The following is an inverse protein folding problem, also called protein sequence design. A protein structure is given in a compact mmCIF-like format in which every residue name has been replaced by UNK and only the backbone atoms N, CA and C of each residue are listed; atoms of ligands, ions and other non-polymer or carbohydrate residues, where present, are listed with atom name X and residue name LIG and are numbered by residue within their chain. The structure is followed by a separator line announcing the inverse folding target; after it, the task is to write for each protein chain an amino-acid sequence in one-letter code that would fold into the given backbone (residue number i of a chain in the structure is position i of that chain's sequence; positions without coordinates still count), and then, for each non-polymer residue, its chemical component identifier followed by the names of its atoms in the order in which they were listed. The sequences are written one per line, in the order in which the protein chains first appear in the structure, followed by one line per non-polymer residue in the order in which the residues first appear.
data_IF_569545323186
#
_entry.id   IF_569545323186
#
_cell.length_a   1.000
_cell.length_b   1.000
_cell.length_c   1.000
_cell.angle_alpha   90.00
_cell.angle_beta   90.00
_cell.angle_gamma   90.00
#
_symmetry.space_group_name_H-M   'P 1'
#
loop_
_entity.id
_entity.type
_entity.pdbx_description
1 polymer ?
#
# COMPACT_ATOMS: atom_id res chain seq x y z
N UNK A 1 -53.53 10.60 31.33
CA UNK A 1 -51.47 10.53 31.27
C UNK A 1 -50.82 9.60 31.05
N UNK A 2 -50.44 8.82 29.73
CA UNK A 2 -49.63 7.99 29.60
C UNK A 2 -48.58 8.53 28.83
N UNK A 3 -47.25 8.89 29.38
CA UNK A 3 -46.18 9.07 28.83
C UNK A 3 -45.70 7.62 28.05
N UNK A 4 -45.00 7.48 26.73
CA UNK A 4 -44.63 6.82 25.90
C UNK A 4 -43.36 7.03 25.92
N UNK A 5 -42.35 6.48 26.44
CA UNK A 5 -40.82 6.67 26.33
C UNK A 5 -40.65 5.81 24.71
N UNK A 6 -40.34 6.75 24.11
CA UNK A 6 -39.62 6.02 22.69
C UNK A 6 -38.55 5.55 23.32
N UNK A 7 -37.69 4.49 23.51
CA UNK A 7 -36.37 3.96 23.25
C UNK A 7 -36.02 3.96 21.83
N UNK A 8 -34.95 5.06 21.66
CA UNK A 8 -34.37 5.20 20.57
C UNK A 8 -33.24 3.59 20.30
N UNK A 9 -33.81 2.31 20.15
CA UNK A 9 -32.85 1.85 19.67
C UNK A 9 -31.72 2.08 18.65
N UNK A 10 -30.34 2.77 18.85
CA UNK A 10 -29.14 2.61 18.08
C UNK A 10 -29.20 1.52 17.63
N UNK A 11 -29.34 1.54 16.06
CA UNK A 11 -28.77 0.54 15.17
C UNK A 11 -27.64 0.37 15.58
N UNK A 12 -27.08 -0.20 16.14
CA UNK A 12 -25.43 -0.68 16.45
C UNK A 12 -25.33 -1.35 14.64
N UNK A 13 -24.22 -0.59 14.12
CA UNK A 13 -24.06 -1.74 12.80
C UNK A 13 -23.54 -3.18 12.97
N UNK A 14 -24.17 -4.03 12.44
CA UNK A 14 -23.19 -5.35 12.17
C UNK A 14 -21.90 -5.30 12.01
N UNK A 15 -21.23 -4.56 11.99
CA UNK A 15 -19.85 -4.57 10.85
C UNK A 15 -18.98 -4.54 12.00
N UNK A 16 -17.97 -5.71 11.68
CA UNK A 16 -16.83 -4.97 13.03
C UNK A 16 -16.26 -3.74 12.42
N UNK A 17 -15.51 -3.29 13.87
CA UNK A 17 -15.06 -1.85 13.82
C UNK A 17 -13.50 -1.87 12.70
N UNK A 18 -13.64 -0.59 12.58
CA UNK A 18 -12.06 -0.36 11.96
C UNK A 18 -11.00 -0.38 12.82
N UNK A 19 -9.67 -0.85 12.41
CA UNK A 19 -8.57 -0.29 13.31
C UNK A 19 -8.02 0.72 13.39
N UNK A 20 -6.91 1.54 14.22
CA UNK A 20 -6.98 2.70 13.99
C UNK A 20 -6.04 2.53 14.97
N UNK A 21 -4.32 3.48 14.11
CA UNK A 21 -3.14 3.64 14.47
C UNK A 21 -2.81 5.11 14.52
N UNK A 22 -2.38 6.16 15.82
CA UNK A 22 -1.87 7.50 15.69
C UNK A 22 -1.01 7.19 14.80
N UNK A 23 -0.35 8.56 13.86
CA UNK A 23 0.81 8.63 13.42
C UNK A 23 1.08 10.30 13.61
N UNK A 24 2.25 10.45 13.56
CA UNK A 24 3.02 11.75 13.09
C UNK A 24 4.11 11.94 12.44
N UNK A 25 3.50 12.71 11.54
CA UNK A 25 4.73 12.89 10.24
C UNK A 25 6.15 13.25 10.77
N UNK A 26 7.18 12.64 11.29
CA UNK A 26 8.36 13.17 11.26
C UNK A 26 9.20 14.03 10.27
N UNK A 27 10.18 15.27 10.81
CA UNK A 27 10.63 15.42 9.69
C UNK A 27 11.72 15.20 8.64
N UNK A 28 12.09 13.93 8.56
CA UNK A 28 13.15 13.10 8.08
C UNK A 28 12.22 12.32 7.26
N UNK A 29 10.52 12.21 7.09
CA UNK A 29 9.56 11.61 6.39
C UNK A 29 9.13 12.55 5.11
N UNK A 30 9.91 13.77 4.83
CA UNK A 30 9.11 14.60 4.10
C UNK A 30 10.00 15.20 3.24
N UNK A 31 10.09 15.49 1.69
CA UNK A 31 10.70 15.44 1.06
C UNK A 31 11.60 16.85 0.77
N UNK A 32 12.06 17.33 -0.60
CA UNK A 32 12.50 18.27 -1.11
C UNK A 32 11.72 19.52 -1.39
N UNK A 33 10.26 19.26 -1.32
CA UNK A 33 9.20 20.00 -1.27
C UNK A 33 8.64 20.73 0.12
N UNK A 34 9.11 20.00 0.98
CA UNK A 34 8.73 20.09 2.64
C UNK A 34 7.19 19.15 3.13
N UNK A 35 7.13 18.34 1.98
CA UNK A 35 5.90 17.55 2.12
C UNK A 35 6.35 16.32 2.21
N UNK A 36 5.33 15.10 3.11
CA UNK A 36 5.67 13.54 3.27
C UNK A 36 5.59 13.02 2.00
N UNK A 37 6.67 12.09 1.92
CA UNK A 37 6.64 10.85 0.77
C UNK A 37 6.02 10.22 0.69
N UNK A 38 5.27 9.76 -0.46
CA UNK A 38 4.47 8.86 -0.65
C UNK A 38 4.71 7.41 -0.32
N UNK A 39 6.19 6.95 -0.07
CA UNK A 39 6.84 5.97 0.79
C UNK A 39 6.31 6.28 2.50
N UNK A 40 6.13 7.22 2.70
CA UNK A 40 6.18 7.23 4.45
C UNK A 40 4.53 7.40 4.47
N UNK A 41 3.85 7.67 3.94
CA UNK A 41 2.29 7.50 3.83
C UNK A 41 2.00 6.17 3.54
N UNK A 42 2.48 5.04 3.28
CA UNK A 42 2.45 3.97 3.21
C UNK A 42 2.78 3.10 4.11
N UNK A 43 4.14 3.49 4.56
CA UNK A 43 4.88 3.08 5.85
C UNK A 43 3.58 2.74 7.00
N UNK A 44 2.69 4.52 7.02
CA UNK A 44 1.89 4.41 8.40
C UNK A 44 0.33 3.70 8.50
N UNK A 45 0.17 3.35 6.94
CA UNK A 45 -1.03 2.34 6.46
C UNK A 45 -0.78 0.98 6.63
N UNK A 46 0.91 0.61 6.25
CA UNK A 46 0.98 -0.45 6.37
C UNK A 46 0.89 -1.03 7.83
N UNK A 47 1.46 0.16 8.70
CA UNK A 47 1.75 -0.28 9.97
C UNK A 47 0.58 -0.21 11.08
N UNK A 48 -0.33 0.46 10.33
CA UNK A 48 -2.03 0.25 11.11
C UNK A 48 -2.71 -1.37 10.75
N UNK A 49 -1.72 -1.84 9.83
CA UNK A 49 -2.16 -3.36 9.18
C UNK A 49 -1.23 -4.16 10.29
N UNK A 50 -0.19 -4.09 10.65
CA UNK A 50 0.71 -4.69 11.12
C UNK A 50 -0.09 -4.94 12.67
N UNK A 51 -0.22 -3.78 12.99
CA UNK A 51 -0.59 -3.98 14.51
C UNK A 51 -1.89 -4.17 14.82
N UNK A 52 -2.87 -4.19 13.60
CA UNK A 52 -4.51 -4.75 13.71
C UNK A 52 -3.52 -6.21 13.70
N UNK A 53 -2.78 -7.16 12.96
CA UNK A 53 -2.91 -8.61 13.05
C UNK A 53 -1.82 -8.48 14.70
N UNK A 54 -0.96 -7.89 14.80
CA UNK A 54 -0.35 -8.08 16.31
C UNK A 54 -1.43 -8.13 17.69
N UNK A 55 -2.45 -7.62 17.72
CA UNK A 55 -3.43 -7.21 18.52
C UNK A 55 -4.84 -8.54 18.19
N UNK A 56 -5.48 -8.48 17.06
CA UNK A 56 -6.15 -9.14 16.96
C UNK A 56 -6.34 -10.44 15.85
N UNK A 57 -4.59 -11.13 15.46
CA UNK A 57 -4.52 -11.85 14.60
C UNK A 57 -4.46 -12.05 13.52
N UNK A 58 -4.16 -13.26 13.03
CA UNK A 58 -3.03 -14.37 12.86
C UNK A 58 -2.09 -13.25 13.57
N UNK A 59 -1.81 -13.46 15.06
CA UNK A 59 -0.30 -12.76 15.18
C UNK A 59 1.43 -13.06 14.55
N UNK A 60 2.01 -12.11 14.54
CA UNK A 60 3.09 -13.05 14.16
C UNK A 60 3.79 -14.18 14.20
N UNK A 61 3.31 -14.91 15.76
CA UNK A 61 3.87 -16.21 16.44
C UNK A 61 3.07 -17.18 15.52
N UNK A 62 1.45 -16.92 15.26
CA UNK A 62 0.88 -17.83 14.80
C UNK A 62 1.12 -18.13 13.07
N UNK A 63 1.78 -17.49 12.47
CA UNK A 63 2.38 -16.88 11.55
C UNK A 63 3.53 -17.96 11.22
N UNK A 64 4.24 -18.09 12.52
CA UNK A 64 5.87 -18.73 12.68
C UNK A 64 5.36 -19.90 12.58
N UNK A 65 4.50 -20.86 13.17
CA UNK A 65 4.22 -22.28 13.31
C UNK A 65 2.78 -22.99 12.74
N UNK A 66 2.57 -23.52 11.58
CA UNK A 66 4.12 -23.11 10.31
C UNK A 66 4.08 -21.75 9.70
N UNK A 67 5.18 -21.75 9.13
CA UNK A 67 5.56 -20.52 8.66
C UNK A 67 5.19 -19.84 7.43
N UNK A 68 4.12 -18.81 7.96
CA UNK A 68 3.17 -18.47 7.17
C UNK A 68 3.94 -16.92 6.67
N UNK A 69 3.95 -16.12 5.66
CA UNK A 69 3.70 -14.74 5.30
C UNK A 69 2.99 -14.05 4.50
N UNK A 70 2.28 -12.92 4.83
CA UNK A 70 1.32 -11.47 3.87
C UNK A 70 2.55 -11.40 3.07
N UNK A 71 1.84 -11.84 1.47
CA UNK A 71 3.08 -11.15 0.61
C UNK A 71 2.33 -9.87 -0.11
N UNK A 72 2.39 -8.67 -0.40
CA UNK A 72 1.70 -7.92 -0.88
C UNK A 72 2.26 -7.48 -2.39
N UNK A 73 0.98 -8.38 -3.56
CA UNK A 73 0.82 -8.46 -4.69
C UNK A 73 0.58 -7.57 -5.63
N UNK A 74 -0.52 -6.12 -4.41
CA UNK A 74 -1.12 -5.02 -5.13
C UNK A 74 -1.12 -3.82 -4.46
N UNK A 75 -0.96 -2.61 -4.92
CA UNK A 75 -1.58 -1.83 -3.84
C UNK A 75 -1.98 -0.30 -5.17
N UNK A 76 -3.18 0.33 -4.59
CA UNK A 76 -3.42 1.84 -5.65
C UNK A 76 -3.56 2.11 -3.96
N UNK A 77 -3.35 3.90 -4.34
CA UNK A 77 -3.19 4.55 -3.02
C UNK A 77 -3.33 6.21 -4.16
N UNK A 78 -4.23 6.85 -3.68
CA UNK A 78 -4.56 8.29 -3.77
C UNK A 78 -3.93 9.29 -2.40
N UNK A 79 -3.39 10.47 -2.99
CA UNK A 79 -2.95 11.39 -1.83
C UNK A 79 -3.70 12.15 -2.10
N UNK A 80 -5.07 12.55 -1.09
CA UNK A 80 -5.82 13.79 -1.42
C UNK A 80 -5.11 15.23 -0.78
N UNK A 81 -4.38 14.95 0.03
CA UNK A 81 -3.92 16.49 0.89
C UNK A 81 -2.61 16.18 1.06
N UNK A 82 -1.54 17.40 0.73
CA UNK A 82 -0.05 17.07 1.41
C UNK A 82 -0.10 16.86 2.99
N UNK A 83 0.71 16.08 3.19
CA UNK A 83 1.13 16.14 4.50
C UNK A 83 2.42 17.16 4.65
N UNK A 84 2.21 17.59 6.08
CA UNK A 84 3.72 18.50 6.18
C UNK A 84 4.33 17.92 7.37
N UNK A 85 5.77 18.47 8.20
CA UNK A 85 6.23 17.86 9.57
C UNK A 85 5.32 18.45 10.20
N UNK A 86 5.52 17.36 11.31
CA UNK A 86 4.51 17.34 12.34
C UNK A 86 3.18 17.50 12.32
N UNK A 87 2.01 17.19 10.91
CA UNK A 87 0.97 16.60 11.17
C UNK A 87 0.86 15.85 11.65
N UNK A 88 -0.14 15.52 12.47
CA UNK A 88 -0.78 14.42 13.51
C UNK A 88 -1.81 13.64 13.04
N UNK A 89 -2.10 12.79 13.15
CA UNK A 89 -3.48 12.08 12.90
C UNK A 89 -3.89 10.23 13.16
N UNK A 90 -4.45 9.70 12.17
CA UNK A 90 -4.79 8.47 12.24
C UNK A 90 -4.80 7.66 11.11
N UNK A 91 -4.11 6.47 10.80
CA UNK A 91 -3.77 5.51 10.21
C UNK A 91 -5.03 4.45 10.59
N UNK A 92 -6.14 4.26 9.55
CA UNK A 92 -7.37 3.18 9.87
C UNK A 92 -6.77 2.47 8.47
N UNK A 93 -7.44 1.21 8.87
CA UNK A 93 -7.34 0.15 8.12
C UNK A 93 -8.60 -0.91 8.48
N UNK A 94 -8.81 -2.24 7.49
CA UNK A 94 -9.94 -2.92 7.75
C UNK A 94 -9.75 -4.34 6.70
N UNK A 95 -9.79 -5.59 6.87
CA UNK A 95 -9.82 -6.47 5.47
C UNK A 95 -11.19 -6.31 5.26
N UNK A 96 -11.18 -6.75 3.96
CA UNK A 96 -12.29 -7.50 3.33
C UNK A 96 -13.06 -8.41 3.11
N UNK A 97 -14.38 -9.09 2.84
CA UNK A 97 -13.92 -10.15 2.70
C UNK A 97 -13.46 -10.54 1.16
N UNK A 98 -13.15 -11.78 1.73
CA UNK A 98 -11.17 -12.39 0.34
C UNK A 98 -11.77 -13.39 -0.68
N UNK A 99 -11.49 -14.18 -1.42
CA UNK A 99 -12.12 -14.78 -2.31
C UNK A 99 -10.63 -15.85 -2.20
N UNK A 100 -10.65 -17.17 -2.96
CA UNK A 100 -9.32 -17.93 -3.22
C UNK A 100 -8.21 -17.49 -2.92
N UNK A 101 -7.10 -17.31 -2.99
CA UNK A 101 -6.27 -16.54 -2.44
C UNK A 101 -5.34 -15.54 -2.36
N UNK A 102 -6.38 -14.96 -2.56
CA UNK A 102 -5.87 -13.13 -2.40
C UNK A 102 -7.14 -12.31 -1.17
N UNK A 103 -6.25 -11.53 -0.47
CA UNK A 103 -6.91 -11.04 0.75
C UNK A 103 -6.61 -9.66 0.35
N UNK A 104 -8.12 -8.73 0.49
CA UNK A 104 -8.26 -7.61 0.27
C UNK A 104 -8.21 -7.02 1.62
N UNK A 105 -7.10 -5.29 1.53
CA UNK A 105 -7.59 -4.63 2.61
C UNK A 105 -7.56 -3.49 2.15
N UNK A 106 -8.21 -2.64 2.86
CA UNK A 106 -8.27 -0.87 2.30
C UNK A 106 -8.18 -0.16 4.16
N UNK A 107 -7.76 1.04 3.48
CA UNK A 107 -7.16 1.73 4.55
C UNK A 107 -7.33 3.93 4.37
N UNK A 108 -7.64 4.40 5.09
CA UNK A 108 -7.64 5.67 5.07
C UNK A 108 -6.52 6.55 6.39
N UNK A 109 -6.13 7.50 5.80
CA UNK A 109 -5.55 8.38 6.37
C UNK A 109 -6.39 9.47 6.70
N UNK A 110 -6.27 9.97 8.47
CA UNK A 110 -6.90 11.02 8.39
C UNK A 110 -5.65 11.97 9.25
N UNK A 111 -5.67 12.98 8.82
CA UNK A 111 -5.41 13.87 9.48
C UNK A 111 -6.16 15.33 9.81
N UNK A 112 -6.02 16.06 11.07
CA UNK A 112 -7.09 17.12 11.05
C UNK A 112 -8.80 16.86 11.17
N UNK A 113 -8.81 15.10 11.27
CA UNK A 113 -10.22 14.55 10.69
C UNK A 113 -10.70 14.34 9.53
N UNK A 114 -9.35 15.07 8.78
CA UNK A 114 -10.64 15.16 6.91
C UNK A 114 -9.38 13.98 6.28
N UNK A 115 -9.67 13.16 5.30
CA UNK A 115 -9.26 12.42 4.40
C UNK A 115 -7.72 12.82 4.05
N UNK A 116 -6.72 12.54 4.27
CA UNK A 116 -5.61 12.81 3.37
C UNK A 116 -4.82 12.01 2.35
N UNK A 117 -5.17 10.50 2.23
CA UNK A 117 -4.76 9.69 1.82
C UNK A 117 -5.72 8.17 1.72
N UNK A 118 -6.34 7.60 0.45
CA UNK A 118 -6.51 6.56 0.95
C UNK A 118 -6.04 5.30 0.13
N UNK A 119 -6.20 4.03 0.36
CA UNK A 119 -5.25 3.02 -0.11
C UNK A 119 -6.07 1.46 -0.29
N UNK A 120 -6.16 0.91 -1.64
CA UNK A 120 -6.58 -0.17 -1.70
C UNK A 120 -5.53 -1.13 -1.83
N UNK A 121 -5.38 -2.35 -1.31
CA UNK A 121 -4.53 -3.06 -0.82
C UNK A 121 -4.85 -5.18 -1.45
N UNK A 122 -3.94 -5.52 -2.07
CA UNK A 122 -4.26 -6.95 -2.08
C UNK A 122 -3.21 -7.83 -1.66
N UNK A 123 -3.26 -8.76 -0.92
CA UNK A 123 -2.03 -9.58 -0.45
C UNK A 123 -2.51 -10.81 -0.74
N UNK A 124 -1.21 -12.29 -0.61
CA UNK A 124 -1.64 -13.49 -0.55
C UNK A 124 -0.93 -14.04 0.54
N UNK A 125 -1.39 -15.14 0.95
CA UNK A 125 -0.59 -15.83 2.13
C UNK A 125 0.28 -17.01 1.38
N UNK A 126 1.51 -16.67 1.80
CA UNK A 126 2.08 -17.82 1.19
C UNK A 126 3.01 -18.56 2.53
N UNK A 127 2.43 -20.10 2.47
CA UNK A 127 3.69 -21.18 3.36
C UNK A 127 5.10 -21.12 3.03
N UNK A 128 5.48 -20.43 3.83
CA UNK A 128 7.27 -20.39 3.19
C UNK A 128 7.91 -21.74 2.99
N UNK A 129 7.44 -22.31 3.79
CA UNK A 129 8.25 -23.91 3.68
C UNK A 129 7.97 -24.67 1.80
N UNK A 130 6.28 -25.20 1.95
CA UNK A 130 5.74 -25.28 0.86
C UNK A 130 6.49 -24.61 -0.24
N UNK A 131 6.41 -22.84 -0.82
CA UNK A 131 5.85 -22.47 -1.49
C UNK A 131 4.78 -21.95 -1.98
N UNK A 132 3.80 -22.11 -1.62
CA UNK A 132 2.40 -22.34 -2.18
C UNK A 132 1.83 -21.37 -1.24
N UNK A 133 0.86 -20.90 -2.13
CA UNK A 133 -0.03 -19.43 -1.70
C UNK A 133 -1.45 -20.39 -0.85
N UNK A 134 -1.85 -19.89 0.08
CA UNK A 134 -2.88 -20.33 0.97
C UNK A 134 -4.23 -19.54 0.37
N UNK A 135 -5.02 -20.59 1.09
CA UNK A 135 -6.75 -20.23 0.47
C UNK A 135 -7.57 -19.06 1.56
N UNK A 136 -7.77 -18.29 1.71
CA UNK A 136 -8.73 -17.56 2.23
C UNK A 136 -9.66 -18.13 3.51
N UNK A 137 -9.80 -19.41 3.39
CA UNK A 137 -9.99 -20.53 4.41
C UNK A 137 -9.44 -20.82 5.05
N UNK A 138 -7.78 -21.05 4.88
CA UNK A 138 -7.07 -21.50 5.81
C UNK A 138 -6.66 -20.61 6.68
N UNK A 139 -6.74 -19.26 6.94
CA UNK A 139 -6.68 -18.79 8.31
C UNK A 139 -7.68 -17.80 8.28
N UNK A 140 -8.16 -18.04 9.84
CA UNK A 140 -9.45 -17.29 10.48
C UNK A 140 -9.32 -15.98 10.21
N UNK A 141 -9.72 -14.56 10.21
CA UNK A 141 -9.71 -13.15 10.47
C UNK A 141 -11.59 -13.11 10.84
N UNK A 142 -11.33 -12.91 12.21
CA UNK A 142 -12.75 -12.26 12.57
C UNK A 142 -13.48 -11.05 12.24
N UNK A 143 -12.80 -10.08 11.91
CA UNK A 143 -13.22 -8.46 11.81
C UNK A 143 -12.80 -7.82 10.68
N UNK A 144 -13.43 -8.92 9.89
CA UNK A 144 -13.65 -8.63 8.15
C UNK A 144 -14.80 -7.63 8.34
N UNK A 145 -14.56 -7.02 7.39
CA UNK A 145 -15.36 -5.34 6.85
C UNK A 145 -16.11 -5.41 5.56
N UNK A 146 -17.33 -5.49 5.24
CA UNK A 146 -17.68 -5.06 3.69
C UNK A 146 -18.12 -3.76 3.51
N UNK A 147 -16.97 -3.40 3.57
CA UNK A 147 -17.30 -1.90 3.25
C UNK A 147 -15.83 -1.42 2.25
N UNK A 148 -16.49 -1.11 1.21
CA UNK A 148 -15.92 -0.49 -0.18
C UNK A 148 -15.41 0.41 0.03
N UNK A 149 -13.94 0.88 -0.52
CA UNK A 149 -13.40 2.51 -0.86
C UNK A 149 -13.04 2.42 -2.41
N UNK A 150 -13.08 3.61 -3.52
CA UNK A 150 -12.51 3.76 -4.70
C UNK A 150 -11.36 4.35 -4.35
N UNK A 151 -10.68 4.01 -5.27
CA UNK A 151 -9.28 4.63 -5.58
C UNK A 151 -9.63 5.10 -7.02
N UNK A 152 -8.13 5.96 -7.38
CA UNK A 152 -8.63 6.80 -8.61
C UNK A 152 -8.13 5.93 -9.86
N UNK A 153 -6.54 5.13 -9.40
CA UNK A 153 -5.94 4.28 -10.48
C UNK A 153 -6.49 2.86 -9.72
N UNK A 154 -6.61 2.16 -10.98
CA UNK A 154 -7.64 0.52 -10.60
C UNK A 154 -6.28 -0.31 -9.86
N UNK A 155 -6.43 -0.84 -8.88
CA UNK A 155 -5.51 -1.73 -8.27
C UNK A 155 -5.02 -3.17 -9.29
N UNK A 156 -5.56 -3.27 -10.12
CA UNK A 156 -5.16 -4.21 -11.48
C UNK A 156 -5.35 -2.90 -12.68
N UNK A 157 -3.93 -2.81 -13.04
CA UNK A 157 -3.61 -1.59 -14.29
C UNK A 157 -3.32 -2.67 -15.49
N UNK A 158 -2.54 -2.27 -16.33
CA UNK A 158 -1.63 -2.72 -17.41
C UNK A 158 -0.91 -1.94 -18.35
N UNK A 159 0.01 -1.83 -18.52
CA UNK A 159 0.95 -0.84 -19.20
C UNK A 159 0.35 -0.67 -20.10
N UNK A 160 -0.48 0.10 -21.18
CA UNK A 160 -0.78 0.24 -22.41
C UNK A 160 0.35 0.01 -23.30
N UNK A 161 0.19 -1.07 -24.46
CA UNK A 161 0.97 -0.98 -25.82
C UNK A 161 1.76 -0.06 -26.59
N UNK A 162 0.40 1.26 -26.21
CA UNK A 162 0.86 2.68 -26.73
C UNK A 162 1.71 3.32 -25.74
N UNK A 163 2.42 3.00 -25.05
CA UNK A 163 2.96 3.69 -24.10
C UNK A 163 4.77 3.31 -24.91
N UNK A 164 5.32 4.13 -25.33
CA UNK A 164 7.00 4.00 -25.46
C UNK A 164 7.49 3.93 -24.23
N UNK A 165 8.09 2.75 -23.50
CA UNK A 165 8.66 2.47 -22.30
C UNK A 165 10.36 2.55 -22.63
N UNK A 166 11.37 3.65 -22.19
CA UNK A 166 12.56 3.90 -22.34
C UNK A 166 13.35 3.94 -21.01
N UNK A 167 14.02 3.34 -20.87
CA UNK A 167 15.51 2.90 -19.67
C UNK A 167 15.45 4.47 -18.89
N UNK A 168 15.08 4.46 -17.95
CA UNK A 168 15.05 5.60 -16.74
C UNK A 168 16.38 5.46 -16.04
N UNK A 169 16.52 4.13 -15.79
CA UNK A 169 18.01 4.28 -14.71
C UNK A 169 17.74 2.95 -14.80
N UNK A 170 19.08 2.71 -13.40
CA UNK A 170 18.90 1.12 -12.59
C UNK A 170 19.24 1.73 -11.23
N UNK A 171 18.59 1.06 -10.26
CA UNK A 171 18.50 0.67 -8.75
C UNK A 171 19.30 -0.65 -8.47
N UNK A 172 20.19 -0.38 -7.71
CA UNK A 172 21.10 -1.41 -6.66
C UNK A 172 20.44 -1.55 -5.47
N UNK A 173 19.74 -2.95 -5.11
CA UNK A 173 19.01 -2.85 -3.75
C UNK A 173 20.28 -3.14 -2.54
N UNK A 174 20.27 -2.27 -1.83
CA UNK A 174 21.50 -2.17 -0.50
C UNK A 174 20.66 -2.46 0.61
N UNK A 175 21.32 -2.88 1.34
CA UNK A 175 20.74 -3.21 2.98
C UNK A 175 20.08 -2.15 3.60
N UNK A 176 19.78 -0.47 3.93
CA UNK A 176 18.98 -0.10 3.77
C UNK A 176 17.77 0.26 3.18
N UNK A 177 17.65 -0.60 1.93
CA UNK A 177 16.36 -1.28 0.84
C UNK A 177 15.48 -2.20 2.00
N UNK A 178 16.59 -3.29 2.62
CA UNK A 178 15.48 -4.34 2.48
C UNK A 178 15.15 -4.40 3.75
N UNK A 179 13.99 -5.43 3.82
CA UNK A 179 13.10 -5.64 5.13
C UNK A 179 13.78 -6.98 5.91
N UNK A 180 12.83 -7.46 7.12
CA UNK A 180 13.47 -8.63 8.11
C UNK A 180 13.21 -10.19 6.90
N UNK A 181 12.38 -9.89 5.77
CA UNK A 181 12.31 -10.83 4.89
C UNK A 181 13.46 -10.68 3.66
N UNK A 182 14.47 -9.94 4.59
CA UNK A 182 15.63 -9.74 3.04
C UNK A 182 15.77 -9.59 1.65
N UNK A 183 14.37 -8.62 1.39
CA UNK A 183 14.65 -8.09 0.14
C UNK A 183 13.62 -6.30 0.31
N UNK A 184 13.96 -5.69 -0.95
CA UNK A 184 13.46 -4.69 -1.18
C UNK A 184 12.15 -4.39 -0.25
N UNK A 185 12.41 -3.82 0.91
CA UNK A 185 10.86 -3.45 1.22
C UNK A 185 9.45 -2.52 0.02
N UNK A 186 8.37 -3.42 0.20
CA UNK A 186 7.48 -2.55 -0.72
C UNK A 186 7.33 -1.18 -0.47
N UNK A 187 7.31 -0.67 0.39
CA UNK A 187 7.21 0.88 1.23
C UNK A 187 8.15 1.52 -0.01
N UNK A 188 9.61 1.04 -0.30
CA UNK A 188 10.65 1.92 -0.87
C UNK A 188 10.53 1.94 -2.45
N UNK A 189 9.23 1.28 -2.92
CA UNK A 189 9.12 1.55 -4.46
C UNK A 189 8.44 2.73 -4.73
N UNK A 190 7.69 3.63 -4.32
CA UNK A 190 7.08 4.88 -4.54
C UNK A 190 8.47 5.99 -4.83
N UNK A 191 9.55 5.59 -4.04
CA UNK A 191 11.07 6.44 -3.52
C UNK A 191 11.60 6.00 -4.99
N UNK A 192 11.84 4.87 -5.61
CA UNK A 192 12.47 4.68 -6.61
C UNK A 192 11.71 5.15 -7.97
N UNK A 193 10.61 5.39 -7.89
CA UNK A 193 9.92 5.77 -9.32
C UNK A 193 10.01 6.86 -9.38
N UNK A 194 9.60 7.94 -7.78
CA UNK A 194 10.05 9.36 -8.02
C UNK A 194 11.23 9.92 -8.77
N UNK A 195 12.35 8.98 -8.11
CA UNK A 195 13.61 9.63 -8.18
C UNK A 195 14.03 9.35 -10.13
N UNK A 196 13.09 8.83 -10.88
CA UNK A 196 12.86 9.06 -12.32
C UNK A 196 11.82 9.84 -12.68
N UNK A 197 11.25 10.97 -12.24
CA UNK A 197 9.58 11.68 -12.49
C UNK A 197 10.37 13.04 -11.97
N UNK A 198 9.54 14.12 -12.36
CA UNK A 198 9.73 15.31 -12.41
C UNK A 198 9.50 15.98 -11.51
N UNK A 199 10.07 15.73 -10.55
CA UNK A 199 9.18 15.94 -8.79
C UNK A 199 9.30 17.56 -8.41
N UNK A 200 10.05 18.17 -9.19
CA UNK A 200 10.21 19.84 -8.85
C UNK A 200 9.07 20.41 -8.67
N UNK A 201 8.37 21.60 -7.26
CA UNK A 201 6.64 21.63 -7.51
C UNK A 201 5.84 20.85 -7.83
N UNK A 202 6.25 18.89 -7.52
CA UNK A 202 5.15 18.58 -8.40
C UNK A 202 4.72 17.30 -7.19
N UNK A 203 3.70 16.73 -6.79
CA UNK A 203 3.66 15.49 -5.70
C UNK A 203 2.90 14.25 -6.48
N UNK A 204 3.23 13.46 -5.86
CA UNK A 204 2.65 11.91 -6.28
C UNK A 204 1.06 12.28 -5.80
N UNK A 205 -0.02 12.36 -6.48
CA UNK A 205 -1.33 12.31 -6.49
C UNK A 205 -2.08 11.38 -5.99
N UNK A 206 -2.17 10.18 -7.41
CA UNK A 206 -2.11 8.70 -7.48
C UNK A 206 -0.79 7.79 -7.23
N UNK A 207 -0.66 6.16 -7.19
CA UNK A 207 0.00 5.20 -7.74
C UNK A 207 -0.71 4.22 -7.31
N UNK A 208 -0.35 3.73 -8.22
CA UNK A 208 -0.39 1.89 -8.21
C UNK A 208 0.36 0.97 -8.30
N UNK A 209 0.77 0.11 -8.22
CA UNK A 209 1.84 -1.11 -7.71
C UNK A 209 1.88 -2.44 -7.69
N UNK A 210 2.07 -3.00 -9.02
CA UNK A 210 1.62 -4.76 -9.18
C UNK A 210 3.39 -5.53 -8.67
N UNK A 211 3.38 -6.25 -7.81
CA UNK A 211 4.56 -6.25 -7.20
C UNK A 211 4.76 -7.94 -7.85
N UNK A 212 5.63 -8.69 -8.91
CA UNK A 212 5.78 -9.61 -9.89
C UNK A 212 6.82 -10.74 -9.01
N UNK A 213 7.93 -10.35 -8.77
CA UNK A 213 8.81 -10.83 -8.09
C UNK A 213 9.89 -10.09 -7.00
N UNK A 214 10.29 -10.46 -5.99
CA UNK A 214 11.03 -9.85 -4.60
C UNK A 214 12.45 -9.48 -5.52
N UNK A 215 13.10 -8.65 -4.78
CA UNK A 215 14.36 -8.17 -5.09
C UNK A 215 15.37 -7.96 -3.64
N UNK A 216 16.44 -8.97 -3.83
CA UNK A 216 17.13 -9.48 -2.70
C UNK A 216 18.01 -8.28 -2.47
N UNK A 217 19.02 -8.43 -1.74
CA UNK A 217 20.14 -7.53 -1.53
C UNK A 217 21.00 -7.99 -2.89
N UNK A 218 21.30 -6.89 -3.14
CA UNK A 218 22.62 -6.55 -4.47
C UNK A 218 21.70 -6.72 -5.35
N UNK A 219 20.62 -7.63 -5.76
CA UNK A 219 19.85 -6.92 -6.93
C UNK A 219 19.60 -6.04 -7.74
N UNK A 220 19.88 -6.41 -9.14
CA UNK A 220 20.16 -5.10 -9.52
C UNK A 220 19.00 -4.82 -10.67
N UNK A 221 17.90 -3.62 -10.17
CA UNK A 221 16.88 -3.31 -11.12
C UNK A 221 17.36 -2.26 -12.12
N UNK A 222 17.16 -3.21 -13.38
CA UNK A 222 16.75 -1.93 -14.72
C UNK A 222 15.42 -1.57 -14.66
N UNK A 223 15.16 -0.09 -14.67
CA UNK A 223 14.10 0.99 -14.37
C UNK A 223 13.59 1.96 -15.74
N UNK A 224 12.19 0.95 -16.70
CA UNK A 224 12.10 1.80 -17.93
C UNK A 224 11.07 2.61 -17.21
N UNK A 225 10.54 3.74 -17.78
CA UNK A 225 9.21 4.46 -17.61
C UNK A 225 8.85 5.10 -19.00
N UNK A 226 7.41 4.92 -18.80
CA UNK A 226 7.20 5.46 -19.96
C UNK A 226 5.72 6.73 -19.66
N UNK A 227 5.79 7.57 -21.06
CA UNK A 227 4.00 8.97 -20.56
C UNK A 227 3.32 9.07 -21.18
N UNK A 228 1.77 8.18 -20.58
CA UNK A 228 0.29 8.70 -21.53
C UNK A 228 0.52 9.83 -21.22
N UNK A 229 0.23 11.06 -22.30
CA UNK A 229 0.12 12.32 -22.21
C UNK A 229 -1.73 12.10 -22.24
N UNK A 230 -2.69 11.38 -23.04
CA UNK A 230 -3.64 11.79 -22.90
C UNK A 230 -4.58 11.37 -21.63
N UNK A 231 -3.86 10.11 -20.86
CA UNK A 231 -4.33 9.75 -19.20
C UNK A 231 -3.77 10.25 -18.25
N UNK A 232 -2.19 11.47 -19.02
CA UNK A 232 -1.51 12.04 -17.79
C UNK A 232 -0.69 11.00 -16.50
N UNK A 233 -0.11 9.65 -17.23
CA UNK A 233 -0.68 8.65 -16.43
C UNK A 233 1.34 8.21 -16.56
N UNK A 234 2.56 8.43 -15.51
CA UNK A 234 3.83 7.76 -15.88
C UNK A 234 3.33 6.13 -15.85
N UNK A 235 4.19 5.52 -16.53
CA UNK A 235 4.26 4.00 -16.22
C UNK A 235 5.74 4.03 -15.83
N UNK A 236 6.04 2.77 -15.12
CA UNK A 236 6.85 2.17 -14.98
C UNK A 236 7.45 0.16 -14.60
N UNK A 237 8.64 0.19 -15.03
CA UNK A 237 8.31 -1.39 -15.36
C UNK A 237 9.98 -1.64 -14.74
N UNK A 238 10.27 -1.83 -13.43
CA UNK A 238 11.57 -2.36 -13.25
C UNK A 238 11.68 -4.26 -13.38
N UNK A 239 13.10 -4.56 -14.11
CA UNK A 239 13.53 -5.65 -14.31
C UNK A 239 14.58 -5.81 -13.26
N UNK A 240 14.64 -7.68 -12.95
CA UNK A 240 15.84 -7.97 -12.38
C UNK A 240 17.07 -8.19 -13.52
N UNK A 241 17.69 -8.68 -13.11
CA UNK A 241 19.05 -8.66 -13.62
C UNK A 241 18.69 -10.19 -14.76
N UNK A 242 17.84 -11.11 -14.12
CA UNK A 242 17.54 -12.68 -14.75
C UNK A 242 16.97 -12.00 -15.80
N UNK A 243 16.59 -11.05 -16.25
CA UNK A 243 15.17 -10.62 -17.45
C UNK A 243 13.72 -10.41 -16.30
N UNK A 244 13.58 -11.32 -15.31
CA UNK A 244 12.06 -11.30 -15.12
C UNK A 244 11.57 -9.77 -14.62
N UNK A 245 10.22 -9.46 -14.47
CA UNK A 245 9.47 -8.50 -14.38
C UNK A 245 9.64 -8.32 -12.68
N UNK A 246 10.03 -7.60 -12.01
CA UNK A 246 10.45 -6.99 -10.22
C UNK A 246 8.58 -6.54 -10.37
N UNK A 247 8.53 -4.97 -10.73
CA UNK A 247 7.12 -5.02 -10.39
C UNK A 247 7.06 -3.89 -11.52
N UNK A 248 5.67 -3.00 -11.94
CA UNK A 248 5.04 -2.23 -12.32
C UNK A 248 4.69 -1.22 -11.59
N UNK A 249 4.59 0.17 -12.30
CA UNK A 249 3.73 1.06 -11.32
C UNK A 249 2.91 2.12 -12.39
N UNK A 250 2.13 2.46 -12.24
CA UNK A 250 1.39 3.61 -12.58
C UNK A 250 1.47 5.40 -11.94
N UNK A 251 1.46 5.69 -11.69
CA UNK A 251 1.80 7.32 -11.43
C UNK A 251 1.43 8.53 -12.23
N UNK A 252 0.47 9.22 -11.12
CA UNK A 252 -0.03 10.54 -11.38
C UNK A 252 0.45 11.36 -10.89
N UNK A 253 1.14 12.39 -11.31
CA UNK A 253 1.49 13.75 -10.68
C UNK A 253 0.41 15.10 -10.66
N UNK A 254 0.29 15.99 -9.85
CA UNK A 254 0.07 16.87 -9.65
C UNK A 254 0.69 18.09 -8.88
N UNK A 255 0.24 19.36 -9.57
CA UNK A 255 0.86 20.66 -8.79
C UNK A 255 0.97 20.55 -7.40
N UNK A 256 1.64 21.77 -6.51
CA UNK A 256 1.80 21.81 -5.06
C UNK A 256 1.09 22.59 -4.85
#
# INVERSE_FOLDING_TARGET
MCECSREEKEVQSDMAPRYHAPFTVSAHDTDANGICRASCILRYLQEAANLQLYHLGPTPKELENPPRAFVLSRLSMDILEPLKDYDTGSATTWPLPSRGVCFDRHYELLCGGRPAARAVTQWALLDVTEKKLLHVDDVKIDYIRNEQMQVTLPIRFRIPKTVRMELAGKKEVRYEDIDKNRHMNNTNYPNLYCDFLPMEGMRVQHIAISFAHEAPLDEKLTVFRGYDAEQNVWYFRSVRSDGSVNAEAAVILCKL
#
